data_IF_650806421717
#
_entry.id   IF_650806421717
#
_cell.length_a   1.000
_cell.length_b   1.000
_cell.length_c   1.000
_cell.angle_alpha   90.00
_cell.angle_beta   90.00
_cell.angle_gamma   90.00
#
_symmetry.space_group_name_H-M   'P 1'
#
loop_
_entity.id
_entity.type
_entity.pdbx_description
1 polymer ?
#
# COMPACT_ATOMS: atom_id res chain seq x y z
N UNK A 1 -7.24 17.46 0.47
CA UNK A 1 -6.12 16.10 -0.23
C UNK A 1 -7.30 15.23 0.30
N UNK A 2 -7.71 14.40 -0.93
CA UNK A 2 -8.34 13.30 -0.31
C UNK A 2 -7.51 11.98 -0.37
N UNK A 3 -7.41 11.11 0.94
CA UNK A 3 -7.00 10.16 1.16
C UNK A 3 -7.59 8.71 1.39
N UNK A 4 -7.54 7.62 0.61
CA UNK A 4 -7.52 6.51 1.03
C UNK A 4 -6.28 5.61 1.29
N UNK A 5 -7.10 5.15 2.60
CA UNK A 5 -6.45 3.96 3.01
C UNK A 5 -6.90 2.68 2.86
N UNK A 6 -5.85 2.07 2.48
CA UNK A 6 -6.00 0.44 2.32
C UNK A 6 -5.48 -0.28 3.14
N UNK A 7 -6.11 -0.68 4.45
CA UNK A 7 -5.36 -2.32 5.45
C UNK A 7 -4.94 -3.22 4.85
N UNK A 8 -4.11 -3.88 5.69
CA UNK A 8 -3.63 -5.37 4.97
C UNK A 8 -5.05 -6.52 5.80
N UNK A 9 -4.09 -7.46 5.84
CA UNK A 9 -5.41 -9.01 5.84
C UNK A 9 -5.82 -8.85 7.31
N UNK A 10 -5.05 -8.36 8.42
CA UNK A 10 -5.74 -8.40 9.63
C UNK A 10 -6.58 -6.90 10.01
N UNK A 11 -7.95 -7.08 10.37
CA UNK A 11 -8.02 -6.13 10.78
C UNK A 11 -7.44 -4.87 11.39
N UNK A 12 -7.13 -5.26 12.79
CA UNK A 12 -6.22 -4.46 13.70
C UNK A 12 -4.88 -3.20 12.53
N UNK A 13 -4.95 -3.55 11.32
CA UNK A 13 -4.34 -3.10 10.86
C UNK A 13 -4.85 -2.00 10.27
N UNK A 14 -6.15 -2.00 10.37
CA UNK A 14 -7.37 -0.79 10.11
C UNK A 14 -6.36 0.43 11.19
N UNK A 15 -6.35 -0.10 12.60
CA UNK A 15 -6.28 0.93 13.59
C UNK A 15 -4.94 0.71 13.39
N UNK A 16 -4.01 0.29 12.82
CA UNK A 16 -2.17 0.62 12.61
C UNK A 16 -2.27 1.53 11.75
N UNK A 17 -2.69 1.61 10.46
CA UNK A 17 -3.04 2.73 9.30
C UNK A 17 -3.65 4.09 10.02
N UNK A 18 -4.23 3.96 10.33
CA UNK A 18 -5.25 5.14 11.81
C UNK A 18 -4.04 6.24 11.88
N UNK A 19 -3.15 5.12 12.91
CA UNK A 19 -2.33 5.60 13.83
C UNK A 19 -1.24 6.28 12.77
N UNK A 20 -0.86 5.55 11.70
CA UNK A 20 0.11 6.27 10.77
C UNK A 20 -0.37 7.59 10.71
N UNK A 21 -1.24 7.57 9.82
CA UNK A 21 -2.21 9.03 9.29
C UNK A 21 -2.30 9.98 10.13
N UNK A 22 -2.94 9.65 11.84
CA UNK A 22 -3.07 10.88 12.56
C UNK A 22 -1.50 11.11 12.99
N UNK A 23 -0.09 10.47 12.97
CA UNK A 23 0.81 10.73 13.14
C UNK A 23 1.90 11.60 12.14
N UNK A 24 1.19 11.41 10.97
CA UNK A 24 1.63 12.06 9.31
C UNK A 24 1.00 13.62 9.32
N UNK A 25 -0.10 13.82 10.38
CA UNK A 25 -0.77 14.86 10.31
C UNK A 25 -1.50 15.02 8.95
N UNK A 26 -2.48 13.79 8.31
CA UNK A 26 -2.76 13.66 7.16
C UNK A 26 -4.54 12.80 7.94
N UNK A 27 -5.51 13.21 6.74
CA UNK A 27 -6.77 12.95 7.21
C UNK A 27 -6.78 11.11 7.09
N UNK A 28 -8.00 11.17 7.95
CA UNK A 28 -8.03 9.73 8.43
C UNK A 28 -9.52 9.04 7.84
N UNK A 29 -10.37 9.86 7.19
CA UNK A 29 -11.29 9.48 6.52
C UNK A 29 -11.13 8.56 5.02
N UNK A 30 -11.54 7.70 5.04
CA UNK A 30 -11.47 6.76 3.47
C UNK A 30 -10.72 5.71 3.97
N UNK A 31 -10.32 5.42 5.21
CA UNK A 31 -9.75 3.98 5.51
C UNK A 31 -11.01 2.86 4.97
N UNK A 32 -10.47 1.88 4.10
CA UNK A 32 -11.39 0.61 3.86
C UNK A 32 -11.70 -0.10 4.93
N UNK A 33 -12.65 -0.66 5.06
CA UNK A 33 -13.14 -1.82 6.14
C UNK A 33 -13.18 -3.04 4.99
N UNK A 34 -12.78 -3.91 5.33
CA UNK A 34 -12.81 -5.28 3.99
C UNK A 34 -13.99 -6.00 4.64
N UNK A 35 -14.45 -6.46 3.85
CA UNK A 35 -15.81 -7.68 3.77
C UNK A 35 -15.37 -8.93 4.76
N UNK A 36 -14.24 -9.50 4.80
CA UNK A 36 -13.62 -10.74 5.43
C UNK A 36 -13.44 -10.34 6.95
N UNK A 37 -13.38 -9.40 7.46
CA UNK A 37 -13.10 -8.97 8.57
C UNK A 37 -15.16 -9.13 9.42
N UNK A 38 -15.97 -9.34 9.32
CA UNK A 38 -17.38 -9.22 9.19
C UNK A 38 -17.71 -10.29 9.14
N UNK A 39 -17.45 -11.31 8.48
CA UNK A 39 -17.82 -12.33 7.47
C UNK A 39 -16.71 -13.30 7.40
N UNK A 40 -17.34 -14.95 7.79
CA UNK A 40 -16.26 -15.90 8.35
C UNK A 40 -15.61 -16.36 6.73
N UNK A 41 -14.80 -15.54 5.76
CA UNK A 41 -14.70 -15.73 4.50
C UNK A 41 -13.30 -15.51 4.12
N UNK A 42 -12.46 -16.28 3.17
CA UNK A 42 -11.00 -15.61 2.34
C UNK A 42 -11.23 -14.31 1.77
N UNK A 43 -10.01 -13.22 1.73
CA UNK A 43 -10.03 -11.76 1.47
C UNK A 43 -10.16 -12.03 0.26
N UNK A 44 -10.94 -11.49 -0.71
CA UNK A 44 -11.44 -11.13 -1.84
C UNK A 44 -10.78 -10.07 -2.57
N UNK A 45 -9.97 -9.88 -2.95
CA UNK A 45 -8.99 -8.94 -3.66
C UNK A 45 -9.32 -8.47 -4.69
N UNK A 46 -10.27 -9.34 -5.22
CA UNK A 46 -11.53 -8.57 -6.64
C UNK A 46 -12.39 -7.73 -6.41
N UNK A 47 -13.68 -8.40 -5.46
CA UNK A 47 -14.18 -7.73 -4.23
C UNK A 47 -13.98 -6.24 -4.13
N UNK A 48 -12.78 -5.97 -3.37
CA UNK A 48 -12.44 -4.98 -2.70
C UNK A 48 -11.89 -3.68 -3.70
N UNK A 49 -10.79 -4.37 -4.39
CA UNK A 49 -10.53 -3.64 -5.35
C UNK A 49 -12.22 -2.98 -6.86
N UNK A 50 -12.88 -3.99 -7.01
CA UNK A 50 -14.61 -2.97 -7.44
C UNK A 50 -14.92 -1.66 -6.82
N UNK A 51 -14.72 -1.86 -5.52
CA UNK A 51 -15.27 -1.21 -4.73
C UNK A 51 -14.68 0.31 -4.77
N UNK A 52 -13.38 0.52 -5.49
CA UNK A 52 -12.32 1.56 -5.96
C UNK A 52 -12.58 1.97 -7.37
N UNK A 53 -13.57 1.69 -8.02
CA UNK A 53 -14.19 1.74 -9.40
C UNK A 53 -14.29 3.53 -9.54
N UNK A 54 -13.17 3.98 -10.27
CA UNK A 54 -13.52 5.20 -10.85
C UNK A 54 -13.06 5.99 -9.78
N UNK A 55 -12.12 5.45 -8.78
CA UNK A 55 -11.87 6.81 -7.12
C UNK A 55 -10.82 7.49 -8.12
N UNK A 56 -10.47 8.93 -7.68
CA UNK A 56 -9.26 9.36 -7.85
C UNK A 56 -8.52 9.95 -6.80
N UNK A 57 -8.01 9.76 -5.73
CA UNK A 57 -7.46 9.98 -4.92
C UNK A 57 -6.13 10.65 -4.59
N UNK A 58 -5.95 11.88 -3.58
CA UNK A 58 -5.05 12.70 -4.06
C UNK A 58 -3.74 12.09 -3.43
N UNK A 59 -3.75 11.21 -2.86
CA UNK A 59 -2.87 10.28 -2.15
C UNK A 59 -3.79 8.70 -1.80
N UNK A 60 -3.17 7.61 -1.83
CA UNK A 60 -3.68 6.43 -1.86
C UNK A 60 -1.86 5.80 -0.85
N UNK A 61 -2.58 5.09 0.39
CA UNK A 61 -1.69 4.10 1.27
C UNK A 61 -2.36 3.02 1.73
N UNK A 62 -1.41 2.35 1.52
CA UNK A 62 -1.65 0.54 1.26
C UNK A 62 -0.91 -0.18 2.17
N UNK A 63 -1.40 -0.86 2.67
CA UNK A 63 -0.08 -1.97 3.63
C UNK A 63 -0.82 -3.26 3.16
N UNK A 64 0.18 -4.13 3.03
CA UNK A 64 0.11 -5.69 2.54
C UNK A 64 -0.82 -5.88 1.79
N UNK A 65 -1.97 -6.25 1.60
CA UNK A 65 -2.86 -6.91 1.24
C UNK A 65 -3.33 -5.97 0.59
N UNK A 66 -3.42 -4.80 1.04
CA UNK A 66 -3.75 -3.16 0.36
C UNK A 66 -3.09 -3.03 -0.78
N UNK A 67 -1.78 -3.44 -0.83
CA UNK A 67 -1.16 -2.75 -2.14
C UNK A 67 -1.42 -3.82 -3.17
N UNK A 68 -2.01 -5.49 -2.85
CA UNK A 68 -2.62 -6.06 -4.07
C UNK A 68 -3.90 -5.45 -4.78
N UNK A 69 -4.81 -5.24 -3.91
CA UNK A 69 -5.83 -4.59 -3.84
C UNK A 69 -6.01 -3.29 -4.87
N UNK A 70 -5.01 -2.40 -4.05
CA UNK A 70 -4.84 -1.36 -5.27
C UNK A 70 -4.43 -1.17 -6.71
N UNK A 71 -3.02 -2.51 -6.90
CA UNK A 71 -2.72 -2.64 -8.10
C UNK A 71 -3.68 -3.34 -9.34
N UNK A 72 -4.92 -3.93 -8.60
CA UNK A 72 -5.85 -4.40 -9.44
C UNK A 72 -6.82 -3.54 -9.92
N UNK A 73 -7.09 -3.12 -8.35
CA UNK A 73 -8.00 -1.57 -9.06
C UNK A 73 -7.48 -0.66 -10.08
N UNK A 74 -6.17 -0.38 -10.39
CA UNK A 74 -5.76 0.58 -11.23
C UNK A 74 -5.91 -0.29 -12.60
N UNK A 75 -5.48 -1.35 -13.03
CA UNK A 75 -5.33 -2.21 -14.33
C UNK A 75 -7.15 -2.35 -14.40
N UNK A 76 -7.41 -3.18 -14.01
CA UNK A 76 -8.99 -2.97 -13.78
C UNK A 76 -10.04 -2.09 -14.02
N UNK A 77 -10.26 -1.41 -12.59
CA UNK A 77 -11.18 -1.05 -12.32
C UNK A 77 -11.36 0.96 -12.24
N UNK A 78 -10.37 1.24 -13.24
CA UNK A 78 -10.48 2.54 -13.29
C UNK A 78 -9.94 3.28 -11.86
N UNK A 79 -9.25 2.90 -11.10
CA UNK A 79 -9.23 3.59 -9.93
C UNK A 79 -7.56 4.50 -10.16
N UNK A 80 -7.25 5.81 -10.33
CA UNK A 80 -6.16 6.70 -10.53
C UNK A 80 -5.79 7.60 -9.41
N UNK A 81 -4.84 6.66 -8.17
CA UNK A 81 -4.55 7.83 -7.30
C UNK A 81 -3.63 8.63 -8.03
N UNK A 82 -3.45 10.09 -7.58
CA UNK A 82 -1.95 10.83 -7.78
C UNK A 82 -0.80 10.34 -7.89
N UNK A 83 -0.97 9.80 -6.30
CA UNK A 83 0.05 9.70 -6.00
C UNK A 83 0.20 8.15 -4.79
N UNK A 84 1.03 7.77 -4.34
CA UNK A 84 0.72 6.34 -3.68
C UNK A 84 1.81 5.77 -2.56
N UNK A 85 1.81 5.88 -1.73
CA UNK A 85 2.95 4.85 -0.52
C UNK A 85 1.98 3.36 -0.38
N UNK A 86 3.56 2.39 -0.46
CA UNK A 86 3.29 1.07 -0.35
C UNK A 86 3.55 0.61 0.25
N UNK A 87 3.64 -0.09 1.79
CA UNK A 87 3.94 -0.61 2.82
C UNK A 87 3.91 -1.81 3.08
N UNK A 88 5.34 -2.63 3.57
CA UNK A 88 5.19 -3.85 3.15
C UNK A 88 4.51 -4.51 2.12
N UNK A 89 4.95 -4.52 0.86
CA UNK A 89 4.51 -5.45 -0.43
C UNK A 89 4.77 -6.68 -0.25
N UNK A 90 3.86 -7.58 -0.27
CA UNK A 90 4.10 -8.57 -0.02
C UNK A 90 4.82 -9.48 -1.41
N UNK A 91 5.67 -9.33 -1.96
CA UNK A 91 6.10 -9.23 -3.49
C UNK A 91 6.30 -10.91 -3.91
N UNK A 92 6.61 -11.59 -2.80
CA UNK A 92 7.45 -12.98 -2.51
C UNK A 92 5.84 -13.80 -2.96
N UNK A 93 5.53 -13.44 -2.51
CA UNK A 93 4.01 -14.22 -2.40
C UNK A 93 2.22 -13.99 -3.13
N UNK A 94 3.19 -13.03 -4.34
CA UNK A 94 2.10 -12.80 -6.12
C UNK A 94 2.97 -13.56 -7.12
N UNK A 95 1.27 -14.14 -6.86
CA UNK A 95 1.75 -15.09 -8.30
C UNK A 95 2.61 -13.85 -9.49
N UNK A 96 2.95 -14.15 -10.80
CA UNK A 96 3.17 -13.48 -11.74
C UNK A 96 2.30 -12.59 -12.33
N UNK A 97 1.25 -12.69 -12.11
CA UNK A 97 0.13 -11.67 -12.91
C UNK A 97 0.07 -10.53 -12.19
N UNK A 98 -0.08 -10.75 -10.80
CA UNK A 98 -0.02 -10.52 -9.44
C UNK A 98 1.48 -9.06 -9.39
N UNK A 99 2.17 -9.34 -9.62
CA UNK A 99 3.33 -9.09 -9.81
C UNK A 99 3.22 -8.09 -10.94
N UNK A 100 2.94 -8.25 -12.29
CA UNK A 100 2.53 -7.65 -13.53
C UNK A 100 1.70 -6.55 -12.88
N UNK A 101 0.68 -6.76 -12.43
CA UNK A 101 -0.46 -5.58 -12.15
C UNK A 101 0.65 -4.80 -10.88
N UNK A 102 0.70 -4.91 -10.12
CA UNK A 102 1.67 -3.83 -9.01
C UNK A 102 2.73 -3.43 -10.28
N UNK A 103 3.35 -4.05 -11.04
CA UNK A 103 4.88 -3.22 -11.87
C UNK A 103 3.41 -2.38 -12.85
N UNK A 104 2.68 -2.18 -13.36
CA UNK A 104 1.56 -1.35 -14.17
C UNK A 104 1.15 -0.44 -13.47
N UNK A 105 0.86 -0.58 -12.06
CA UNK A 105 0.63 0.64 -11.09
C UNK A 105 1.84 1.18 -10.86
N UNK A 106 2.79 1.01 -10.51
CA UNK A 106 4.21 1.71 -9.77
C UNK A 106 4.66 2.61 -11.42
N UNK A 107 4.32 2.32 -12.31
CA UNK A 107 4.79 2.78 -13.94
C UNK A 107 3.71 3.75 -13.87
N UNK A 108 2.67 3.79 -13.35
CA UNK A 108 1.23 4.51 -14.20
C UNK A 108 1.03 5.75 -12.28
N UNK A 109 1.61 5.53 -11.72
CA UNK A 109 1.52 6.48 -10.40
C UNK A 109 3.10 6.84 -9.62
N UNK A 110 2.63 7.81 -9.16
CA UNK A 110 4.00 8.28 -8.30
C UNK A 110 3.94 7.50 -7.18
N UNK A 111 5.07 6.47 -7.03
CA UNK A 111 5.21 5.89 -6.25
C UNK A 111 6.29 5.40 -5.11
N UNK A 112 5.68 5.38 -3.08
CA UNK A 112 6.58 5.32 -2.83
C UNK A 112 7.24 4.01 -2.38
N UNK A 113 7.67 3.23 -1.95
CA UNK A 113 7.73 1.87 -1.51
C UNK A 113 8.93 1.86 -0.25
N UNK A 114 7.60 1.52 0.99
CA UNK A 114 8.50 1.28 2.50
C UNK A 114 8.36 -0.32 2.95
N UNK A 115 9.37 -0.62 3.44
CA UNK A 115 9.70 -2.13 3.19
C UNK A 115 10.64 -2.28 3.90
N UNK A 116 10.58 -3.01 4.89
CA UNK A 116 11.66 -3.59 5.98
C UNK A 116 12.81 -4.17 5.31
N UNK A 117 13.77 -4.32 6.16
CA UNK A 117 15.01 -4.65 5.23
C UNK A 117 15.13 -6.56 5.10
N UNK A 118 14.42 -7.46 5.95
CA UNK A 118 14.29 -8.29 6.20
C UNK A 118 12.59 -8.81 5.86
N UNK A 119 12.21 -8.01 5.28
CA UNK A 119 10.22 -8.45 4.99
C UNK A 119 10.41 -9.63 4.74
N UNK A 120 9.94 -11.15 5.86
CA UNK A 120 8.98 -12.27 4.96
C UNK A 120 8.51 -11.97 3.80
N UNK A 121 7.98 -10.91 3.93
CA UNK A 121 7.00 -11.02 2.09
C UNK A 121 7.52 -10.58 1.12
N UNK A 122 9.26 -10.23 1.17
CA UNK A 122 9.99 -9.65 0.18
C UNK A 122 10.90 -8.46 0.63
N UNK A 123 12.05 -9.08 0.59
CA UNK A 123 13.39 -7.56 1.32
C UNK A 123 13.05 -6.35 0.81
N UNK A 124 13.66 -5.28 1.45
CA UNK A 124 14.02 -4.04 0.40
C UNK A 124 14.70 -3.89 -0.40
N UNK A 125 15.65 -4.71 -0.39
CA UNK A 125 16.99 -4.89 -2.07
C UNK A 125 16.89 -5.32 -2.61
N UNK A 126 15.46 -6.57 -2.64
CA UNK A 126 15.53 -7.01 -3.87
C UNK A 126 13.70 -6.59 -4.47
N UNK A 127 12.95 -5.83 -3.80
CA UNK A 127 12.13 -5.03 -4.30
C UNK A 127 12.12 -4.49 -5.95
N UNK A 128 12.67 -3.82 -6.12
CA UNK A 128 13.37 -2.88 -7.21
C UNK A 128 12.74 -3.33 -8.34
N UNK A 129 14.51 -4.77 -8.29
CA UNK A 129 14.69 -5.97 -9.19
C UNK A 129 13.40 -6.72 -9.41
N UNK A 130 12.54 -7.42 -8.82
CA UNK A 130 11.89 -8.24 -8.25
C UNK A 130 11.00 -8.05 -9.47
N UNK A 131 9.67 -6.28 -9.06
CA UNK A 131 8.78 -5.60 -9.88
C UNK A 131 9.28 -4.97 -10.82
N UNK A 132 10.66 -5.05 -11.31
CA UNK A 132 11.05 -4.36 -12.29
C UNK A 132 11.02 -3.14 -12.63
N UNK A 133 10.97 -2.59 -11.55
CA UNK A 133 10.79 -0.66 -11.72
C UNK A 133 11.75 -0.13 -12.25
N UNK A 134 10.96 0.97 -13.60
CA UNK A 134 11.60 1.88 -14.31
C UNK A 134 11.21 3.05 -13.36
N UNK A 135 10.56 3.51 -12.68
CA UNK A 135 10.25 4.62 -11.43
C UNK A 135 10.01 4.40 -10.14
N UNK A 136 9.81 5.26 -9.34
CA UNK A 136 9.30 4.75 -8.17
C UNK A 136 10.60 4.78 -7.21
N UNK A 137 10.18 5.22 -5.95
CA UNK A 137 11.46 5.42 -5.22
C UNK A 137 11.00 4.05 -3.93
N UNK A 138 12.09 3.13 -3.35
CA UNK A 138 11.68 2.22 -2.34
C UNK A 138 13.07 2.93 -1.32
N UNK A 139 11.87 3.00 0.14
CA UNK A 139 12.99 3.41 1.72
C UNK A 139 13.03 1.99 2.11
N UNK A 140 13.83 1.79 2.34
CA UNK A 140 14.41 0.44 3.27
C UNK A 140 13.97 0.99 5.03
N UNK A 141 13.73 -0.01 5.42
CA UNK A 141 13.40 0.27 7.33
C UNK A 141 14.13 -0.55 7.90
N UNK A 142 13.89 -0.54 9.42
CA UNK A 142 14.38 -2.09 10.29
C UNK A 142 13.77 -2.77 9.76
N UNK A 143 13.82 -4.06 9.81
CA UNK A 143 12.59 -5.11 10.61
C UNK A 143 12.81 -6.71 9.54
N UNK A 144 12.39 -7.47 10.08
CA UNK A 144 11.69 -8.48 9.79
C UNK A 144 10.72 -9.20 10.04
N UNK A 145 9.88 -8.84 10.85
CA UNK A 145 8.66 -8.98 11.17
C UNK A 145 7.27 -8.62 10.35
N UNK A 146 7.24 -8.18 9.47
CA UNK A 146 6.20 -7.83 8.70
C UNK A 146 5.01 -6.87 9.61
N UNK A 147 5.29 -6.32 10.58
CA UNK A 147 4.34 -5.72 11.42
C UNK A 147 5.01 -3.89 11.37
N UNK A 148 5.89 -3.33 10.83
CA UNK A 148 5.70 -2.27 10.72
C UNK A 148 5.69 -1.17 11.83
N UNK A 149 6.08 -1.61 13.23
CA UNK A 149 5.84 -1.44 14.36
C UNK A 149 6.26 0.21 15.00
N UNK A 150 7.20 0.72 13.96
CA UNK A 150 7.68 1.93 14.67
C UNK A 150 6.56 3.26 13.87
N UNK A 151 5.36 3.68 14.20
CA UNK A 151 4.79 4.35 13.84
C UNK A 151 5.42 5.88 13.28
N UNK A 152 6.40 6.19 14.65
CA UNK A 152 6.62 7.33 14.37
C UNK A 152 7.71 7.38 13.13
N UNK A 153 8.67 6.70 12.82
CA UNK A 153 9.60 7.00 11.86
C UNK A 153 9.11 6.24 10.59
N UNK A 154 7.88 5.96 10.68
CA UNK A 154 7.17 5.58 9.55
C UNK A 154 6.14 6.97 8.72
N UNK A 155 5.67 8.01 9.84
CA UNK A 155 4.75 9.02 9.99
C UNK A 155 5.76 10.02 9.48
N UNK A 156 6.99 9.88 9.65
CA UNK A 156 8.22 10.95 9.29
C UNK A 156 8.22 10.44 7.91
N UNK A 157 8.66 9.09 7.77
CA UNK A 157 8.68 8.99 5.91
C UNK A 157 8.04 9.47 4.62
N UNK A 158 6.27 9.43 5.67
CA UNK A 158 5.17 9.56 4.67
C UNK A 158 5.04 11.50 4.78
N UNK A 159 4.76 12.07 5.80
CA UNK A 159 5.23 13.11 5.98
C UNK A 159 6.10 13.69 4.75
N UNK A 160 7.67 13.71 4.98
CA UNK A 160 8.31 14.17 4.27
C UNK A 160 8.33 13.70 2.49
N UNK A 161 7.76 12.92 2.28
CA UNK A 161 7.56 12.58 0.96
C UNK A 161 6.29 13.28 0.44
N UNK A 162 5.31 13.21 0.88
CA UNK A 162 3.96 14.03 0.60
C UNK A 162 4.09 15.44 0.50
N UNK A 163 5.23 16.56 1.69
CA UNK A 163 5.62 17.57 1.17
C UNK A 163 6.42 17.96 0.01
N UNK A 164 6.95 16.75 -0.63
CA UNK A 164 8.05 16.62 -1.73
C UNK A 164 7.10 16.53 -2.95
N UNK A 165 6.10 15.88 -3.14
CA UNK A 165 5.33 15.89 -3.83
C UNK A 165 3.97 17.22 -3.92
N UNK A 166 3.60 17.68 -3.64
CA UNK A 166 2.99 18.36 -3.86
C UNK A 166 3.33 19.76 -4.43
#
# INVERSE_FOLDING_TARGET
MQVIGLPGRHPDTELWLRAVLIAAELPVHGIAHYRHWDEAVDPDVEWESQLLCEQAPDLLIAKSLGTAIAARAFVYHQFRPKSAILIGTPYRVFDPAEVALLRQFAEGVETLFIQQAEDPGGAASELAATLQLCRGEVVAVPGSDHLYKDIASLADIVQRWTESTE
#
